data_IF_620293039047
#
_entry.id   IF_620293039047
#
_cell.length_a   1.000
_cell.length_b   1.000
_cell.length_c   1.000
_cell.angle_alpha   90.00
_cell.angle_beta   90.00
_cell.angle_gamma   90.00
#
_symmetry.space_group_name_H-M   'P 1'
#
loop_
_entity.id
_entity.type
_entity.pdbx_description
1 polymer ?
#
# COMPACT_ATOMS: atom_id res chain seq x y z
N UNK A 1 16.43 -11.79 -8.99
CA UNK A 1 14.89 -12.07 -9.33
C UNK A 1 14.73 -10.42 -9.47
N UNK A 2 13.87 -10.05 -10.28
CA UNK A 2 13.29 -8.93 -10.75
C UNK A 2 12.78 -8.32 -9.38
N UNK A 3 12.77 -6.81 -9.27
CA UNK A 3 12.24 -6.07 -8.20
C UNK A 3 10.87 -6.19 -8.10
N UNK A 4 10.03 -5.60 -8.95
CA UNK A 4 8.76 -5.76 -9.30
C UNK A 4 8.18 -7.04 -10.04
N UNK A 5 6.94 -7.42 -10.20
CA UNK A 5 6.09 -8.02 -11.24
C UNK A 5 7.07 -7.53 -12.52
N UNK A 6 6.46 -9.22 -13.28
CA UNK A 6 6.93 -8.96 -14.77
C UNK A 6 5.56 -8.37 -15.77
N UNK A 7 6.01 -7.95 -16.73
CA UNK A 7 4.49 -7.55 -17.38
C UNK A 7 4.26 -5.68 -16.49
N UNK A 8 4.02 -5.88 -15.20
CA UNK A 8 3.99 -3.83 -15.00
C UNK A 8 4.03 -3.49 -14.80
N UNK A 9 5.36 -3.25 -15.93
CA UNK A 9 5.69 -2.50 -16.66
C UNK A 9 4.85 -1.83 -18.31
N UNK A 10 4.36 -2.91 -18.63
CA UNK A 10 3.33 -2.98 -19.43
C UNK A 10 1.73 -2.48 -19.67
N UNK A 11 1.57 -2.86 -18.36
CA UNK A 11 0.39 -2.97 -17.36
C UNK A 11 -0.18 -1.16 -17.56
N UNK A 12 1.27 -0.24 -16.40
CA UNK A 12 1.70 0.76 -16.36
C UNK A 12 2.36 1.82 -17.17
N UNK A 13 1.82 1.39 -18.47
CA UNK A 13 2.90 2.11 -19.86
C UNK A 13 3.01 3.60 -19.81
N UNK A 14 1.62 4.03 -19.53
CA UNK A 14 1.08 5.61 -19.92
C UNK A 14 1.99 5.90 -18.82
N UNK A 15 2.23 7.74 -19.76
CA UNK A 15 3.13 8.62 -18.78
C UNK A 15 2.18 9.20 -17.53
N UNK A 16 0.54 9.01 -17.53
CA UNK A 16 0.16 9.45 -16.26
C UNK A 16 0.70 8.55 -15.00
N UNK A 17 1.04 7.61 -15.45
CA UNK A 17 1.53 6.69 -14.04
C UNK A 17 3.01 6.58 -13.70
N UNK A 18 3.87 7.29 -14.79
CA UNK A 18 5.13 7.67 -14.24
C UNK A 18 5.45 8.68 -13.25
N UNK A 19 6.04 8.19 -12.27
CA UNK A 19 6.20 9.20 -11.29
C UNK A 19 7.44 9.92 -11.91
N UNK A 20 7.46 11.54 -11.70
CA UNK A 20 7.70 12.33 -11.75
C UNK A 20 9.47 12.56 -10.75
N UNK A 21 8.87 12.26 -9.05
CA UNK A 21 9.61 13.11 -7.87
C UNK A 21 9.36 11.86 -7.15
N UNK A 22 10.42 10.80 -7.05
CA UNK A 22 10.82 10.62 -6.32
C UNK A 22 11.13 10.20 -4.88
N UNK A 23 11.38 11.76 -4.95
CA UNK A 23 12.30 12.58 -3.61
C UNK A 23 10.89 12.27 -2.49
N UNK A 24 9.73 13.00 -2.72
CA UNK A 24 8.44 12.87 -2.29
C UNK A 24 8.50 11.56 -1.23
N UNK A 25 8.09 10.59 -2.33
CA UNK A 25 8.38 9.26 -1.83
C UNK A 25 9.12 8.77 -0.56
N UNK A 26 10.25 8.90 -0.66
CA UNK A 26 11.60 9.08 0.19
C UNK A 26 11.16 9.61 1.35
N UNK A 27 10.69 10.90 1.30
CA UNK A 27 10.24 12.30 2.48
C UNK A 27 9.46 11.35 3.15
N UNK A 28 8.19 11.25 2.38
CA UNK A 28 7.06 10.71 3.25
C UNK A 28 7.36 9.64 4.01
N UNK A 29 7.63 8.26 3.52
CA UNK A 29 8.48 7.01 4.34
C UNK A 29 9.27 7.78 5.33
N UNK A 30 9.97 8.68 5.31
CA UNK A 30 10.97 8.86 6.60
C UNK A 30 9.89 9.61 7.47
N UNK A 31 9.39 10.57 6.86
CA UNK A 31 8.09 11.07 7.74
C UNK A 31 7.58 10.26 8.58
N UNK A 32 6.55 9.33 7.80
CA UNK A 32 5.79 8.17 8.53
C UNK A 32 6.76 7.47 9.26
N UNK A 33 8.20 7.40 9.33
CA UNK A 33 8.93 6.69 9.99
C UNK A 33 8.79 5.35 9.91
N UNK A 34 8.90 5.11 8.31
CA UNK A 34 8.43 3.33 8.21
C UNK A 34 9.85 2.86 7.59
N UNK A 35 10.16 1.65 7.78
CA UNK A 35 11.17 0.96 6.29
C UNK A 35 10.43 0.19 5.58
N UNK A 36 10.82 0.13 4.25
CA UNK A 36 9.41 -0.50 3.61
C UNK A 36 10.49 -1.49 2.42
N UNK A 37 9.79 -2.79 2.25
CA UNK A 37 10.60 -3.48 1.58
C UNK A 37 10.89 -2.81 -0.19
N UNK A 38 12.02 -3.77 -0.87
CA UNK A 38 12.84 -3.06 -2.29
C UNK A 38 11.73 -2.95 -2.73
N UNK A 39 10.64 -3.94 -2.98
CA UNK A 39 9.36 -4.03 -4.25
C UNK A 39 8.52 -2.69 -3.57
N UNK A 40 8.15 -2.37 -2.75
CA UNK A 40 7.39 -1.27 -1.94
C UNK A 40 7.83 0.02 -2.57
N UNK A 41 9.26 0.07 -2.16
CA UNK A 41 10.07 1.29 -2.59
C UNK A 41 10.78 1.76 -4.15
N UNK A 42 10.27 0.87 -4.99
CA UNK A 42 10.72 0.68 -6.15
C UNK A 42 9.37 0.86 -6.89
N UNK A 43 8.29 0.07 -6.59
CA UNK A 43 6.73 0.40 -7.18
C UNK A 43 6.75 2.07 -7.25
N UNK A 44 6.08 2.32 -6.01
CA UNK A 44 6.41 3.86 -5.62
C UNK A 44 7.31 4.97 -6.26
N UNK A 45 8.72 4.60 -6.82
CA UNK A 45 9.35 5.31 -6.97
C UNK A 45 9.39 5.48 -8.54
N UNK A 46 8.85 4.77 -9.61
CA UNK A 46 8.46 4.60 -10.32
C UNK A 46 7.33 4.98 -11.09
N UNK A 47 6.24 4.57 -10.04
CA UNK A 47 4.60 4.99 -10.55
C UNK A 47 4.12 5.86 -9.48
N UNK A 48 3.42 6.46 -10.61
CA UNK A 48 2.23 7.49 -9.70
C UNK A 48 0.95 7.21 -9.53
N UNK A 49 -0.21 6.81 -8.65
CA UNK A 49 -1.41 6.22 -8.37
C UNK A 49 -2.47 7.63 -8.63
N UNK A 50 -3.23 7.46 -7.68
CA UNK A 50 -4.04 6.64 -7.33
C UNK A 50 -3.93 5.42 -8.53
N UNK A 51 -4.56 3.89 -8.38
CA UNK A 51 -4.48 2.95 -9.26
C UNK A 51 -5.88 2.20 -9.28
N UNK A 52 -6.51 1.63 -9.84
CA UNK A 52 -8.10 1.65 -10.24
C UNK A 52 -7.99 0.23 -10.66
N UNK A 53 -7.77 -1.38 -10.57
CA UNK A 53 -8.41 -2.58 -11.05
C UNK A 53 -9.39 -3.24 -10.78
N UNK A 54 -9.54 -4.08 -11.89
CA UNK A 54 -10.99 -4.24 -11.67
C UNK A 54 -11.25 -6.20 -11.02
N UNK A 55 -9.96 -6.53 -10.64
CA UNK A 55 -9.47 -7.52 -10.23
C UNK A 55 -9.48 -7.89 -9.13
N UNK A 56 -9.04 -6.47 -8.14
CA UNK A 56 -9.09 -6.51 -6.72
C UNK A 56 -9.95 -5.31 -6.27
N UNK A 57 -10.56 -4.86 -5.36
CA UNK A 57 -12.11 -4.34 -5.15
C UNK A 57 -11.83 -2.86 -4.09
N UNK A 58 -10.17 -2.80 -4.55
CA UNK A 58 -9.90 -1.63 -3.86
C UNK A 58 -8.98 -0.70 -4.47
N UNK A 59 -9.43 0.36 -4.54
CA UNK A 59 -8.19 1.80 -5.11
C UNK A 59 -6.71 1.50 -4.14
N UNK A 60 -5.96 1.54 -4.93
CA UNK A 60 -4.38 1.09 -4.60
C UNK A 60 -4.30 2.93 -4.17
N UNK A 61 -3.95 3.80 -3.37
CA UNK A 61 -3.45 4.76 -3.22
C UNK A 61 -2.03 5.08 -3.53
N UNK A 62 -2.07 6.08 -3.74
CA UNK A 62 -0.80 7.19 -4.06
C UNK A 62 0.19 6.98 -2.81
N UNK A 63 1.36 7.09 -2.61
CA UNK A 63 1.77 7.62 -1.35
C UNK A 63 1.77 9.36 -1.16
N UNK A 64 1.44 9.87 -1.76
CA UNK A 64 2.24 11.17 -1.82
C UNK A 64 1.51 11.89 -2.39
N UNK A 65 0.99 12.07 -3.54
CA UNK A 65 0.08 12.83 -4.49
C UNK A 65 -1.34 12.69 -3.99
N UNK A 66 -2.08 13.53 -4.68
CA UNK A 66 -3.73 13.48 -3.98
C UNK A 66 -3.88 13.67 -2.32
N UNK A 67 -5.03 14.70 -2.06
CA UNK A 67 -5.53 14.51 -0.59
C UNK A 67 -5.53 13.33 0.08
N UNK A 68 -5.69 12.51 -0.69
CA UNK A 68 -6.69 11.37 -0.05
C UNK A 68 -5.39 10.09 -0.25
N UNK A 69 -4.61 10.12 0.44
CA UNK A 69 -3.18 9.44 0.00
C UNK A 69 -3.06 8.07 1.66
N UNK A 70 -1.75 7.66 0.98
CA UNK A 70 -1.23 6.49 2.22
C UNK A 70 -0.70 7.36 3.61
N UNK A 71 -0.03 8.11 3.33
CA UNK A 71 0.10 9.14 4.19
C UNK A 71 -0.96 9.85 5.13
N UNK A 72 -1.88 10.37 4.47
CA UNK A 72 -2.98 10.91 5.13
C UNK A 72 -3.99 9.99 6.22
N UNK A 73 -3.98 8.69 5.71
CA UNK A 73 -4.73 7.80 6.25
C UNK A 73 -3.81 6.83 6.80
N UNK A 74 -2.68 6.82 6.88
CA UNK A 74 -1.82 5.92 7.67
C UNK A 74 -1.79 6.63 9.07
N UNK A 75 -1.67 8.09 8.56
CA UNK A 75 -1.79 9.36 10.51
C UNK A 75 -3.30 8.99 10.47
N UNK A 76 -4.51 9.00 9.84
CA UNK A 76 -5.72 8.61 10.65
C UNK A 76 -5.78 7.56 11.23
N UNK A 77 -5.45 6.37 10.60
CA UNK A 77 -5.51 5.13 11.53
C UNK A 77 -4.17 5.00 12.75
N UNK A 78 -3.07 6.02 12.61
CA UNK A 78 -2.53 5.76 14.06
C UNK A 78 -3.54 6.22 14.96
N UNK A 79 -3.60 7.89 14.60
CA UNK A 79 -4.40 8.63 16.14
C UNK A 79 -5.94 8.18 16.06
N UNK A 80 -6.99 7.60 15.63
CA UNK A 80 -7.61 7.10 15.19
C UNK A 80 -8.06 5.39 15.90
N UNK A 81 -7.48 4.59 15.29
CA UNK A 81 -7.76 3.49 15.39
C UNK A 81 -6.45 2.66 16.59
N UNK A 82 -4.96 3.47 16.67
CA UNK A 82 -3.95 3.30 17.56
C UNK A 82 -3.26 2.12 16.95
N UNK A 83 -3.05 2.33 14.91
CA UNK A 83 -2.56 1.39 14.56
C UNK A 83 -0.57 1.47 14.87
N UNK A 84 -0.01 0.74 15.20
CA UNK A 84 1.56 0.81 15.49
C UNK A 84 2.37 1.54 14.34
N UNK A 85 3.25 1.77 14.20
CA UNK A 85 3.76 2.88 13.30
C UNK A 85 4.62 1.94 12.00
N UNK A 86 4.43 0.95 12.15
CA UNK A 86 4.71 -0.66 11.04
C UNK A 86 3.55 -0.68 10.22
N UNK A 87 2.34 -0.32 10.54
CA UNK A 87 1.51 -0.67 9.10
C UNK A 87 1.25 0.63 8.57
N UNK A 88 1.21 0.48 7.12
CA UNK A 88 0.70 1.09 6.69
C UNK A 88 -0.94 0.75 5.51
N UNK A 89 -1.70 2.11 5.37
CA UNK A 89 -3.18 2.38 4.77
C UNK A 89 -2.67 2.46 2.94
N UNK A 90 -2.89 1.20 2.48
CA UNK A 90 -2.64 1.29 1.01
C UNK A 90 -4.27 1.96 0.35
N UNK A 91 -5.22 1.44 1.18
CA UNK A 91 -6.60 1.92 0.07
C UNK A 91 -7.02 2.94 0.99
N UNK A 92 -8.54 3.26 -0.03
CA UNK A 92 -9.61 4.63 0.99
C UNK A 92 -9.99 3.70 2.34
N UNK A 93 -9.92 4.58 3.50
CA UNK A 93 -11.09 3.92 4.55
C UNK A 93 -12.22 4.49 4.67
N UNK A 94 -13.27 4.82 3.55
CA UNK A 94 -14.35 4.54 2.86
C UNK A 94 -15.50 3.43 2.95
N UNK A 95 -14.35 2.27 2.19
CA UNK A 95 -15.09 0.97 2.35
C UNK A 95 -15.01 0.17 3.29
N UNK A 96 -15.69 -1.14 3.15
CA UNK A 96 -16.17 -1.69 4.59
C UNK A 96 -15.06 -2.27 5.05
N UNK A 97 -13.47 -2.44 4.48
CA UNK A 97 -12.35 -3.08 4.47
C UNK A 97 -11.53 -1.86 4.01
N UNK A 98 -10.11 -2.47 4.18
CA UNK A 98 -8.89 -1.58 4.01
C UNK A 98 -8.03 -2.71 3.32
N UNK A 99 -7.32 -2.15 2.48
CA UNK A 99 -5.49 -2.41 2.75
C UNK A 99 -4.50 -1.60 3.56
N UNK A 100 -3.68 -2.83 3.98
CA UNK A 100 -2.81 -2.62 5.51
C UNK A 100 -0.99 -3.19 4.87
N UNK A 101 -0.49 -2.62 4.76
CA UNK A 101 0.89 -3.32 4.89
C UNK A 101 1.88 -3.45 6.15
N UNK A 102 2.48 -4.15 6.50
CA UNK A 102 3.09 -4.45 7.69
C UNK A 102 4.63 -4.27 6.85
N UNK A 103 5.02 -3.23 7.15
CA UNK A 103 6.26 -2.43 6.47
C UNK A 103 7.55 -3.45 7.10
N UNK A 104 7.33 -4.37 8.15
CA UNK A 104 8.26 -5.04 8.89
C UNK A 104 8.42 -6.37 7.59
N UNK A 105 7.09 -6.97 8.07
CA UNK A 105 7.40 -8.04 7.27
C UNK A 105 6.69 -8.13 5.72
N UNK A 106 6.50 -7.25 5.17
CA UNK A 106 5.75 -7.36 3.60
C UNK A 106 4.72 -7.33 3.56
N UNK A 107 4.14 -8.25 4.58
CA UNK A 107 2.55 -8.88 4.42
C UNK A 107 1.35 -7.63 3.61
N UNK A 108 0.64 -8.15 3.33
CA UNK A 108 -0.33 -7.10 3.20
C UNK A 108 -1.72 -8.07 3.68
N UNK A 109 -2.37 -7.31 4.64
CA UNK A 109 -3.83 -7.90 4.69
C UNK A 109 -5.05 -6.84 4.86
N UNK A 110 -6.01 -7.17 4.43
CA UNK A 110 -7.65 -7.09 4.31
C UNK A 110 -8.17 -7.00 5.37
N UNK A 111 -8.30 -5.43 5.84
CA UNK A 111 -8.89 -5.53 7.28
C UNK A 111 -10.31 -4.76 7.54
N UNK A 112 -11.35 -5.61 7.78
CA UNK A 112 -12.61 -4.51 8.09
C UNK A 112 -12.35 -4.30 9.47
N UNK A 113 -13.85 -3.02 9.46
CA UNK A 113 -13.80 -2.76 11.08
C UNK A 113 -14.62 -3.50 11.97
N UNK A 114 -14.80 -4.20 11.70
CA UNK A 114 -15.71 -5.25 12.28
C UNK A 114 -14.95 -6.16 12.76
N UNK A 115 -14.29 -6.12 13.38
CA UNK A 115 -13.27 -6.56 14.46
C UNK A 115 -11.84 -7.48 13.75
N UNK A 116 -11.80 -6.97 12.33
CA UNK A 116 -10.48 -7.04 11.87
C UNK A 116 -9.38 -6.53 12.24
N UNK A 117 -10.04 -5.13 12.50
CA UNK A 117 -8.33 -4.70 12.98
C UNK A 117 -8.02 -4.86 14.33
N UNK A 118 -8.84 -5.14 15.53
CA UNK A 118 -8.22 -5.90 16.26
C UNK A 118 -7.56 -7.41 16.75
N UNK A 119 -7.87 -8.20 15.04
CA UNK A 119 -7.27 -9.35 15.37
C UNK A 119 -5.55 -8.85 14.47
N UNK A 120 -5.47 -7.75 13.92
CA UNK A 120 -4.41 -7.10 13.52
C UNK A 120 -3.61 -6.69 14.00
N UNK A 121 -4.27 -6.18 15.29
CA UNK A 121 -3.82 -5.57 16.27
C UNK A 121 -3.09 -6.06 17.14
N UNK A 122 -4.29 -7.62 17.70
CA UNK A 122 -3.25 -8.98 18.32
C UNK A 122 -2.19 -9.63 17.44
N UNK A 123 -2.25 -9.65 15.90
CA UNK A 123 -1.42 -10.41 15.21
C UNK A 123 -2.14 -11.68 15.24
N UNK A 124 -3.14 -12.07 15.39
CA UNK A 124 -3.66 -12.55 14.91
C UNK A 124 -4.53 -13.03 13.54
N UNK A 125 -4.46 -12.10 13.16
CA UNK A 125 -5.22 -11.65 11.43
C UNK A 125 -4.19 -12.68 10.92
N UNK A 126 -4.78 -13.85 10.00
CA UNK A 126 -4.20 -13.79 8.99
C UNK A 126 -3.48 -12.92 7.64
N UNK A 127 -2.62 -12.60 6.96
CA UNK A 127 -2.12 -12.75 5.63
C UNK A 127 -3.29 -12.88 4.61
N UNK A 128 -3.71 -11.89 3.84
CA UNK A 128 -3.96 -11.72 2.77
C UNK A 128 -3.13 -12.38 1.94
N UNK A 129 -2.06 -11.41 1.61
CA UNK A 129 -0.96 -11.48 0.80
C UNK A 129 0.50 -11.49 1.41
N UNK A 130 1.35 -12.83 1.35
CA UNK A 130 2.33 -13.33 1.93
C UNK A 130 2.96 -11.83 1.80
N UNK A 131 3.40 -10.96 0.58
CA UNK A 131 4.39 -9.81 0.22
C UNK A 131 3.86 -8.87 -0.52
N UNK A 132 4.12 -7.94 -0.33
CA UNK A 132 3.82 -6.94 -1.53
C UNK A 132 4.16 -7.47 -2.88
N UNK A 133 4.89 -8.07 -3.31
CA UNK A 133 5.07 -8.23 -4.72
C UNK A 133 3.77 -8.80 -5.00
N UNK A 134 3.70 -9.87 -4.21
CA UNK A 134 2.36 -10.89 -4.74
C UNK A 134 0.89 -10.31 -4.25
N UNK A 135 1.32 -9.24 -3.54
CA UNK A 135 -0.41 -8.23 -3.67
C UNK A 135 -0.25 -7.64 -5.25
N UNK A 136 0.64 -6.95 -5.65
CA UNK A 136 1.36 -6.39 -7.11
C UNK A 136 0.77 -6.95 -8.43
N UNK A 137 1.30 -8.63 -8.21
CA UNK A 137 0.68 -9.55 -9.00
C UNK A 137 -0.70 -9.75 -9.15
N UNK A 138 -1.22 -10.18 -8.43
CA UNK A 138 -2.73 -10.27 -8.18
C UNK A 138 -3.18 -8.64 -9.05
N UNK A 139 -3.21 -7.87 -8.26
CA UNK A 139 -4.18 -6.20 -7.96
C UNK A 139 -4.06 -6.19 -9.64
N UNK A 140 -2.62 -6.05 -10.41
CA UNK A 140 -2.21 -5.93 -11.80
C UNK A 140 -2.52 -7.35 -12.68
N UNK A 141 -3.09 -8.39 -12.02
CA UNK A 141 -3.18 -9.52 -13.20
C UNK A 141 -1.91 -9.75 -13.71
N UNK A 142 -0.54 -9.85 -13.63
CA UNK A 142 0.46 -9.73 -13.99
C UNK A 142 1.44 -10.35 -13.31
#
# INVERSE_FOLDING_TARGET
MNVLPDNLEQVLEEDIYKREDKNKVKETLTNLGVEVSDTFREFYYRYAGPFWEEHVPYELLDVVDEENNIESYTIIARNEHGFPKKYLVLSEMSANAILVLDSVTDKVYSVNFEGGDELLLSGELEETWPTFYEFLKEYFNC
#
